data_IF_431274589749
#
_entry.id   IF_431274589749
#
_cell.length_a   1.000
_cell.length_b   1.000
_cell.length_c   1.000
_cell.angle_alpha   90.00
_cell.angle_beta   90.00
_cell.angle_gamma   90.00
#
_symmetry.space_group_name_H-M   'P 1'
#
loop_
_entity.id
_entity.type
_entity.pdbx_description
1 polymer ?
#
# COMPACT_ATOMS: atom_id res chain seq x y z
N UNK A 1 1.99 29.90 -27.42
CA UNK A 1 3.60 29.50 -28.24
C UNK A 1 4.53 30.45 -27.51
N UNK A 2 4.47 31.39 -27.10
CA UNK A 2 4.94 32.39 -26.37
C UNK A 2 5.48 32.81 -25.14
N UNK A 3 4.41 31.72 -24.16
CA UNK A 3 4.24 31.43 -22.59
C UNK A 3 5.40 30.20 -22.18
N UNK A 4 5.57 29.22 -22.98
CA UNK A 4 6.58 28.05 -23.05
C UNK A 4 8.03 28.59 -23.21
N UNK A 5 8.34 29.39 -23.62
CA UNK A 5 9.87 29.74 -24.49
C UNK A 5 10.98 30.63 -23.13
N UNK A 6 9.57 31.20 -22.17
CA UNK A 6 10.80 31.82 -21.21
C UNK A 6 10.77 31.37 -19.35
N UNK A 7 9.87 29.89 -19.64
CA UNK A 7 9.96 29.13 -18.37
C UNK A 7 11.31 27.91 -19.08
N UNK A 8 11.44 27.49 -20.18
CA UNK A 8 12.39 26.67 -20.11
C UNK A 8 14.15 27.40 -20.37
N UNK A 9 14.46 28.43 -20.14
CA UNK A 9 15.85 29.36 -20.05
C UNK A 9 16.02 29.62 -18.58
N UNK A 10 15.10 29.61 -17.74
CA UNK A 10 15.19 29.43 -15.85
C UNK A 10 16.00 28.22 -15.55
N UNK A 11 15.57 26.99 -15.98
CA UNK A 11 15.75 25.76 -15.17
C UNK A 11 17.16 24.90 -15.91
N UNK A 12 17.52 25.43 -17.15
CA UNK A 12 19.17 25.31 -16.94
C UNK A 12 19.25 23.80 -17.75
N UNK A 13 18.15 23.53 -19.10
CA UNK A 13 18.62 22.53 -19.87
C UNK A 13 18.70 22.51 -20.93
N UNK A 14 19.49 21.95 -21.86
CA UNK A 14 19.75 22.08 -23.50
C UNK A 14 18.54 21.65 -24.11
N UNK A 15 18.80 22.32 -25.20
CA UNK A 15 17.73 22.04 -26.13
C UNK A 15 18.15 21.20 -27.26
N UNK A 16 17.78 19.69 -27.59
CA UNK A 16 17.60 19.28 -28.52
C UNK A 16 16.52 18.25 -28.31
N UNK A 17 15.64 17.71 -29.48
CA UNK A 17 14.62 16.56 -29.73
C UNK A 17 13.13 17.01 -29.96
N UNK A 18 13.01 17.68 -30.88
CA UNK A 18 11.42 16.87 -31.49
C UNK A 18 11.76 16.57 -32.71
N UNK A 19 11.54 15.36 -33.02
CA UNK A 19 11.99 14.64 -34.19
C UNK A 19 10.55 13.89 -34.32
N UNK A 20 9.88 14.24 -35.71
CA UNK A 20 8.24 13.99 -36.21
C UNK A 20 8.78 12.30 -36.21
N UNK A 21 7.90 11.82 -35.87
CA UNK A 21 7.17 10.82 -36.69
C UNK A 21 5.37 10.59 -37.34
N UNK A 22 5.91 10.27 -38.37
CA UNK A 22 4.62 10.43 -39.62
C UNK A 22 4.05 8.65 -39.91
N UNK A 23 2.54 8.64 -39.98
CA UNK A 23 1.70 8.15 -40.35
C UNK A 23 1.77 7.27 -41.26
N UNK A 24 1.82 6.17 -41.00
CA UNK A 24 1.07 5.01 -42.33
C UNK A 24 0.98 3.60 -42.13
N UNK A 25 -0.22 3.20 -42.32
CA UNK A 25 -0.79 1.79 -42.00
C UNK A 25 -0.18 0.74 -43.09
N UNK A 26 -0.59 -1.08 -42.59
CA UNK A 26 -0.93 -1.76 -43.27
C UNK A 26 -2.12 -2.26 -42.60
N UNK A 27 -3.17 -3.19 -43.88
CA UNK A 27 -4.01 -3.81 -43.88
C UNK A 27 -3.36 -5.78 -43.72
N UNK A 28 -4.23 -6.01 -42.81
CA UNK A 28 -5.14 -7.64 -44.20
C UNK A 28 -4.33 -8.63 -43.88
N UNK A 29 -5.73 -9.78 -43.24
CA UNK A 29 -5.94 -11.16 -43.98
C UNK A 29 -4.93 -12.31 -43.79
N UNK A 30 -5.63 -13.38 -43.10
CA UNK A 30 -4.80 -14.84 -43.05
C UNK A 30 -5.65 -15.62 -42.35
N UNK A 31 -6.51 -16.53 -42.76
CA UNK A 31 -7.30 -17.57 -42.10
C UNK A 31 -6.71 -19.10 -42.25
N UNK A 32 -7.11 -19.86 -41.54
CA UNK A 32 -6.95 -21.15 -41.15
C UNK A 32 -5.57 -21.81 -41.20
N UNK A 33 -6.26 -22.99 -39.93
CA UNK A 33 -7.42 -23.92 -40.09
C UNK A 33 -6.47 -25.31 -38.65
N UNK A 34 -7.78 -25.90 -38.20
CA UNK A 34 -7.60 -27.01 -37.24
C UNK A 34 -7.06 -28.41 -38.11
N UNK A 35 -7.13 -29.49 -37.41
CA UNK A 35 -8.26 -30.71 -37.34
C UNK A 35 -7.95 -31.20 -36.14
N UNK A 36 -8.98 -31.70 -35.89
CA UNK A 36 -9.41 -32.79 -34.70
C UNK A 36 -9.03 -33.75 -34.90
N UNK A 37 -8.69 -35.01 -34.57
CA UNK A 37 -9.48 -35.99 -33.97
C UNK A 37 -9.23 -36.83 -33.16
N UNK A 38 -10.42 -37.27 -31.85
CA UNK A 38 -10.00 -38.99 -31.22
C UNK A 38 -9.21 -39.20 -30.46
N UNK A 39 -9.33 -40.57 -29.32
CA UNK A 39 -10.30 -40.64 -29.14
C UNK A 39 -9.94 -41.87 -27.64
N UNK A 40 -10.86 -41.94 -26.46
CA UNK A 40 -11.15 -43.03 -25.25
C UNK A 40 -9.83 -43.56 -24.69
N UNK A 41 -10.10 -44.00 -23.60
CA UNK A 41 -10.79 -44.06 -22.68
C UNK A 41 -10.98 -45.21 -21.73
N UNK A 42 -11.32 -45.32 -20.29
CA UNK A 42 -11.35 -46.28 -19.42
C UNK A 42 -10.83 -45.82 -17.76
N UNK A 43 -12.30 -45.97 -17.13
CA UNK A 43 -12.08 -46.43 -15.45
C UNK A 43 -11.93 -47.36 -15.29
N UNK A 44 -11.96 -47.77 -14.05
CA UNK A 44 -12.99 -48.27 -13.12
C UNK A 44 -12.14 -48.87 -11.87
N UNK A 45 -12.60 -49.13 -10.60
CA UNK A 45 -12.82 -49.54 -9.15
C UNK A 45 -11.94 -49.73 -8.32
N UNK A 46 -11.66 -49.45 -6.91
CA UNK A 46 -11.07 -49.80 -5.76
C UNK A 46 -11.59 -51.27 -4.97
N UNK A 47 -11.92 -50.87 -3.89
CA UNK A 47 -11.36 -50.68 -2.62
C UNK A 47 -10.84 -51.41 -1.07
N UNK A 48 -10.31 -51.07 -0.16
CA UNK A 48 -10.73 -51.80 1.68
C UNK A 48 -9.06 -52.17 1.59
N UNK A 49 -8.78 -51.83 2.95
CA UNK A 49 -9.75 -52.43 4.41
C UNK A 49 -8.49 -51.70 5.76
N UNK A 50 -8.69 -51.13 6.99
CA UNK A 50 -8.21 -51.72 8.20
C UNK A 50 -8.56 -52.97 9.02
N UNK A 51 -7.96 -53.34 9.79
CA UNK A 51 -7.76 -52.78 11.41
C UNK A 51 -6.61 -53.22 12.06
N UNK A 52 -6.42 -52.64 13.76
CA UNK A 52 -7.38 -53.30 14.67
C UNK A 52 -5.91 -53.36 15.80
N UNK A 53 -5.77 -53.42 17.27
CA UNK A 53 -4.98 -53.52 17.79
C UNK A 53 -4.61 -52.65 19.17
N UNK A 54 -5.48 -52.85 20.00
CA UNK A 54 -5.64 -52.08 21.63
C UNK A 54 -4.64 -53.92 22.26
N UNK A 55 -3.60 -53.50 23.31
CA UNK A 55 -3.53 -54.58 24.55
C UNK A 55 -3.23 -53.38 25.73
N UNK A 56 -3.83 -53.39 26.94
CA UNK A 56 -3.96 -53.00 28.16
C UNK A 56 -3.25 -54.08 29.34
N UNK A 57 -2.58 -54.05 30.05
CA UNK A 57 -2.75 -54.56 31.31
C UNK A 57 -1.69 -53.55 32.24
N UNK A 58 -2.85 -53.27 33.43
CA UNK A 58 -2.21 -53.65 34.69
C UNK A 58 -1.05 -52.63 35.72
N UNK A 59 -0.96 -51.51 36.87
CA UNK A 59 -1.65 -52.31 38.28
C UNK A 59 -1.61 -51.87 39.37
N UNK A 60 -2.57 -51.57 40.42
CA UNK A 60 -3.12 -51.61 41.70
C UNK A 60 -3.41 -50.39 42.04
N UNK A 61 -4.40 -50.06 42.87
CA UNK A 61 -4.77 -49.48 43.96
C UNK A 61 -4.67 -49.78 45.55
N UNK A 62 -4.06 -49.26 46.07
CA UNK A 62 -4.35 -49.47 47.50
C UNK A 62 -4.74 -48.27 48.67
N UNK A 63 -6.39 -48.31 49.29
CA UNK A 63 -6.49 -47.48 50.07
C UNK A 63 -6.46 -48.13 51.58
N UNK A 64 -6.91 -48.06 52.69
CA UNK A 64 -7.58 -46.60 52.89
C UNK A 64 -7.55 -45.94 54.41
N UNK A 65 -7.75 -45.59 55.34
CA UNK A 65 -8.94 -45.35 55.37
C UNK A 65 -9.43 -43.60 56.20
N UNK A 66 -10.65 -43.54 56.28
CA UNK A 66 -11.23 -42.00 56.74
C UNK A 66 -12.37 -42.53 58.48
N UNK A 67 -12.35 -41.16 58.71
CA UNK A 67 -13.02 -41.09 60.17
C UNK A 67 -12.08 -40.41 61.35
N UNK A 68 -12.09 -39.54 61.86
CA UNK A 68 -13.28 -38.72 62.95
C UNK A 68 -13.30 -37.66 63.14
N UNK A 69 -14.26 -36.73 63.36
CA UNK A 69 -14.20 -35.35 64.02
C UNK A 69 -13.72 -34.68 65.23
N UNK A 70 -13.35 -33.62 64.94
CA UNK A 70 -13.21 -32.43 66.35
C UNK A 70 -13.66 -31.50 65.55
N UNK A 71 -14.77 -30.69 66.48
CA UNK A 71 -14.94 -29.54 66.54
C UNK A 71 -13.83 -28.85 66.97
N UNK A 72 -12.87 -27.93 66.56
CA UNK A 72 -12.79 -26.82 66.67
C UNK A 72 -12.98 -25.29 66.34
N UNK A 73 -13.62 -24.24 66.92
CA UNK A 73 -13.78 -22.55 66.20
C UNK A 73 -12.44 -21.98 65.99
N UNK A 74 -11.75 -22.02 65.03
CA UNK A 74 -11.09 -21.02 64.25
C UNK A 74 -11.50 -20.20 63.34
N UNK A 75 -12.61 -19.14 63.96
CA UNK A 75 -12.38 -18.15 62.28
C UNK A 75 -11.54 -17.09 62.44
N UNK A 76 -10.34 -17.12 61.90
CA UNK A 76 -9.67 -15.79 61.47
C UNK A 76 -8.64 -17.12 60.39
N UNK A 77 -8.72 -15.66 59.30
CA UNK A 77 -7.39 -15.59 58.60
C UNK A 77 -7.29 -16.19 57.28
N UNK A 78 -8.26 -16.45 56.36
CA UNK A 78 -8.00 -16.96 54.93
C UNK A 78 -8.80 -15.95 54.14
N UNK A 79 -9.56 -14.69 54.39
CA UNK A 79 -9.59 -13.81 53.27
C UNK A 79 -9.02 -12.69 52.60
N UNK A 80 -7.45 -12.71 53.30
CA UNK A 80 -6.68 -12.07 52.76
C UNK A 80 -5.52 -11.79 51.36
N UNK A 81 -5.46 -13.06 51.13
CA UNK A 81 -4.65 -13.40 49.82
C UNK A 81 -5.11 -13.02 48.58
N UNK A 82 -6.70 -13.20 48.70
CA UNK A 82 -7.59 -13.36 47.42
C UNK A 82 -7.76 -11.67 47.25
N UNK A 83 -8.01 -10.97 48.17
CA UNK A 83 -8.46 -9.53 48.34
C UNK A 83 -7.50 -8.86 47.59
N UNK A 84 -5.91 -9.38 48.18
CA UNK A 84 -4.33 -8.70 47.53
C UNK A 84 -4.30 -9.01 45.99
N UNK A 85 -4.39 -9.62 45.40
CA UNK A 85 -4.46 -10.01 44.02
C UNK A 85 -5.76 -9.34 43.58
N UNK A 86 -6.78 -9.38 43.43
CA UNK A 86 -7.99 -8.52 42.79
C UNK A 86 -7.48 -6.90 43.14
N UNK A 87 -6.75 -6.65 44.40
CA UNK A 87 -6.25 -4.63 44.28
C UNK A 87 -4.86 -5.05 43.50
N UNK A 88 -4.34 -5.72 43.28
CA UNK A 88 -2.90 -5.74 42.17
C UNK A 88 -3.29 -5.63 41.04
N UNK A 89 -4.31 -6.82 40.44
CA UNK A 89 -5.01 -7.11 39.14
C UNK A 89 -5.92 -5.66 38.70
N UNK A 90 -6.33 -5.24 39.69
CA UNK A 90 -6.97 -3.99 39.36
C UNK A 90 -6.18 -2.36 39.45
N UNK A 91 -4.79 -2.31 40.18
CA UNK A 91 -4.17 -1.34 40.05
C UNK A 91 -3.51 -1.74 38.71
N UNK A 92 -3.16 -2.54 38.32
CA UNK A 92 -2.36 -2.79 37.31
C UNK A 92 -3.22 -2.36 36.01
N UNK A 93 -4.46 -2.37 35.98
CA UNK A 93 -5.40 -2.31 35.31
C UNK A 93 -5.43 -0.80 35.33
N UNK A 94 -5.74 -0.33 36.25
CA UNK A 94 -5.66 1.19 36.05
C UNK A 94 -4.50 2.12 35.90
N UNK A 95 -3.28 1.46 36.33
CA UNK A 95 -1.82 2.02 35.49
C UNK A 95 -2.32 1.58 34.34
N UNK A 96 -2.22 0.61 34.06
CA UNK A 96 -2.40 0.38 32.16
C UNK A 96 -3.48 1.29 31.07
N UNK A 97 -4.37 1.76 32.18
CA UNK A 97 -5.68 2.65 31.52
C UNK A 97 -4.95 4.04 30.91
N UNK A 98 -4.11 4.51 32.50
CA UNK A 98 -4.12 5.97 32.37
C UNK A 98 -2.89 5.84 32.05
N UNK A 99 -1.59 5.15 31.87
CA UNK A 99 -0.80 4.96 30.88
C UNK A 99 -1.30 5.14 29.03
N UNK A 100 -2.26 4.52 28.58
CA UNK A 100 -2.99 4.67 27.55
C UNK A 100 -3.25 5.81 27.24
N UNK A 101 -4.00 6.68 27.98
CA UNK A 101 -4.95 7.97 28.17
C UNK A 101 -3.42 9.18 27.68
N UNK A 102 -2.46 8.98 28.52
CA UNK A 102 -1.36 10.30 28.71
C UNK A 102 -0.83 10.10 27.16
N UNK A 103 -0.96 8.47 26.61
CA UNK A 103 -0.28 8.35 25.49
C UNK A 103 -1.17 8.90 24.46
N UNK A 104 -2.54 8.62 24.39
CA UNK A 104 -3.50 9.55 23.58
C UNK A 104 -3.13 11.03 23.45
N UNK A 105 -3.19 11.65 24.66
CA UNK A 105 -3.07 12.81 24.28
C UNK A 105 -1.92 13.33 23.80
N UNK A 106 -0.86 13.12 24.18
CA UNK A 106 0.32 13.41 23.66
C UNK A 106 0.40 13.60 21.85
N UNK A 107 -0.78 12.54 21.49
CA UNK A 107 -1.03 12.23 19.71
C UNK A 107 -2.08 13.47 19.15
N UNK A 108 -2.89 14.38 20.09
CA UNK A 108 -4.13 14.86 19.84
C UNK A 108 -3.55 16.26 18.80
N UNK A 109 -2.51 16.81 18.84
CA UNK A 109 -2.10 17.58 18.07
C UNK A 109 -1.89 17.02 16.24
N UNK A 110 -1.50 15.70 16.21
CA UNK A 110 -0.96 15.21 15.09
C UNK A 110 -2.22 14.75 14.26
N UNK A 111 -3.35 14.48 15.42
CA UNK A 111 -4.20 13.69 14.70
C UNK A 111 -5.72 14.77 14.38
N UNK A 112 -5.24 15.83 15.27
CA UNK A 112 -6.03 17.48 14.91
C UNK A 112 -5.36 17.82 13.23
N UNK A 113 -4.58 18.03 13.04
CA UNK A 113 -3.76 17.98 11.62
C UNK A 113 -4.76 17.40 10.82
N UNK A 114 -5.02 15.56 10.84
CA UNK A 114 -5.72 15.16 9.93
C UNK A 114 -7.11 16.07 9.62
N UNK A 115 -7.77 15.92 10.97
CA UNK A 115 -9.10 16.47 11.26
C UNK A 115 -8.98 18.10 10.88
N UNK A 116 -8.06 18.84 10.72
CA UNK A 116 -7.74 20.26 10.09
C UNK A 116 -8.26 20.03 8.50
N UNK A 117 -7.72 18.86 7.95
CA UNK A 117 -7.23 19.00 6.46
C UNK A 117 -8.77 18.31 6.13
N UNK A 118 -9.31 17.71 6.83
CA UNK A 118 -10.78 17.37 6.57
C UNK A 118 -11.90 18.15 7.10
N UNK A 119 -11.81 18.91 7.71
CA UNK A 119 -12.78 20.49 8.02
C UNK A 119 -12.26 21.18 6.45
N UNK A 120 -11.30 21.56 6.51
CA UNK A 120 -10.89 22.54 5.29
C UNK A 120 -10.84 21.91 3.85
N UNK A 121 -11.80 20.47 4.17
CA UNK A 121 -11.64 20.00 2.57
C UNK A 121 -10.33 19.78 1.56
N UNK A 122 -9.50 19.70 1.92
CA UNK A 122 -7.97 19.51 1.41
C UNK A 122 -8.16 17.98 1.03
N UNK A 123 -8.44 17.45 1.95
CA UNK A 123 -9.08 15.60 2.07
C UNK A 123 -10.29 15.36 2.26
N UNK A 124 -10.50 14.47 1.64
CA UNK A 124 -12.15 13.83 1.92
C UNK A 124 -12.55 12.95 3.28
N UNK A 125 -11.56 12.73 3.23
CA UNK A 125 -11.51 11.72 5.40
C UNK A 125 -9.98 11.16 5.05
N UNK A 126 -10.17 10.28 6.22
CA UNK A 126 -8.78 9.36 6.54
C UNK A 126 -9.08 8.31 7.43
N UNK A 127 -8.59 7.50 7.90
CA UNK A 127 -8.18 6.38 8.43
C UNK A 127 -6.42 6.57 9.37
N UNK A 128 -6.55 6.58 10.58
CA UNK A 128 -5.19 6.89 11.13
C UNK A 128 -5.32 5.66 12.27
N UNK A 129 -3.76 5.45 12.58
CA UNK A 129 -3.55 4.46 13.61
C UNK A 129 -2.27 4.50 13.73
N UNK A 130 -2.25 4.72 15.71
CA UNK A 130 -0.90 4.77 15.79
C UNK A 130 -0.57 3.31 17.16
N UNK A 131 0.28 2.11 16.45
CA UNK A 131 0.81 1.46 17.77
C UNK A 131 2.01 1.32 17.98
N UNK A 132 2.35 0.97 19.59
CA UNK A 132 3.56 1.41 20.23
C UNK A 132 3.43 -0.66 20.86
N UNK A 133 4.52 -0.84 21.10
CA UNK A 133 5.06 -2.33 21.60
C UNK A 133 3.95 -3.16 21.40
N UNK A 134 3.29 -3.57 20.54
CA UNK A 134 1.90 -4.35 19.95
C UNK A 134 0.55 -3.75 20.03
N UNK A 135 0.83 -2.63 20.86
CA UNK A 135 -0.60 -2.45 21.59
C UNK A 135 -1.29 -1.16 20.73
N UNK A 136 -2.13 -1.04 19.97
CA UNK A 136 -3.08 -0.18 19.44
C UNK A 136 -3.76 1.62 20.80
N UNK A 137 -2.89 2.25 20.45
CA UNK A 137 -2.80 3.46 21.26
C UNK A 137 -4.06 4.39 20.68
N UNK A 138 -4.04 4.24 19.28
CA UNK A 138 -5.13 5.01 18.67
C UNK A 138 -5.46 4.88 17.04
N UNK A 139 -6.83 4.71 17.12
CA UNK A 139 -7.48 4.78 15.62
C UNK A 139 -8.36 5.40 15.76
N UNK A 140 -8.82 5.80 14.33
CA UNK A 140 -9.26 7.09 14.12
C UNK A 140 -9.71 7.25 12.63
N UNK A 141 -11.04 7.09 12.10
CA UNK A 141 -11.75 7.49 10.93
C UNK A 141 -12.33 8.70 11.00
N UNK A 142 -12.57 9.74 10.02
CA UNK A 142 -13.05 10.69 9.68
C UNK A 142 -13.25 10.98 8.57
N UNK A 143 -14.03 11.80 8.52
CA UNK A 143 -14.83 12.19 6.47
C UNK A 143 -15.40 11.08 5.85
N UNK A 144 -15.58 11.34 4.68
CA UNK A 144 -16.16 10.69 4.12
C UNK A 144 -15.75 9.94 2.69
N UNK A 145 -15.59 8.29 2.80
CA UNK A 145 -14.79 7.74 1.96
C UNK A 145 -15.32 7.46 0.54
N UNK A 146 -16.85 8.03 0.18
CA UNK A 146 -17.63 8.67 -0.71
C UNK A 146 -18.32 9.46 -0.47
N UNK A 147 -18.08 10.64 -1.26
CA UNK A 147 -18.47 12.17 -1.58
C UNK A 147 -19.46 12.21 -1.92
N UNK A 148 -19.70 11.34 -3.06
CA UNK A 148 -21.03 11.61 -3.85
C UNK A 148 -22.10 10.63 -3.46
N UNK A 149 -21.77 9.67 -2.33
CA UNK A 149 -22.97 8.61 -2.02
C UNK A 149 -22.55 9.12 -0.62
N UNK A 150 -22.11 10.05 0.11
CA UNK A 150 -22.28 10.49 1.68
C UNK A 150 -22.29 9.17 2.60
N UNK A 151 -20.76 8.29 2.19
CA UNK A 151 -20.25 7.07 3.00
C UNK A 151 -19.25 7.73 3.61
N UNK A 152 -19.65 7.53 5.24
CA UNK A 152 -18.62 8.10 6.19
C UNK A 152 -17.11 6.91 6.13
N UNK A 153 -16.25 7.24 6.30
CA UNK A 153 -14.98 6.44 7.06
C UNK A 153 -14.99 6.08 7.71
N UNK A 154 -14.73 4.48 8.12
CA UNK A 154 -14.66 3.82 9.02
C UNK A 154 -13.68 3.39 8.98
N UNK A 155 -12.82 2.99 10.32
CA UNK A 155 -11.60 2.45 10.77
C UNK A 155 -11.33 1.29 9.75
N UNK A 156 -12.36 0.24 9.23
CA UNK A 156 -12.31 -0.59 8.47
C UNK A 156 -13.02 -0.59 7.13
N UNK A 157 -12.93 0.82 6.68
CA UNK A 157 -12.70 1.15 5.09
C UNK A 157 -11.96 0.27 4.50
N UNK A 158 -12.09 -0.41 3.16
CA UNK A 158 -10.87 -0.62 2.60
C UNK A 158 -10.68 0.15 1.76
N UNK A 159 -9.46 0.51 1.69
CA UNK A 159 -8.44 1.41 0.82
C UNK A 159 -7.39 0.53 -0.21
N UNK A 160 -7.38 1.35 -1.45
CA UNK A 160 -6.27 0.68 -2.39
C UNK A 160 -5.06 1.19 -1.49
N UNK A 161 -4.10 0.00 -1.08
CA UNK A 161 -2.49 0.54 -0.64
C UNK A 161 -1.82 1.07 -1.60
N UNK A 162 -2.08 0.83 -2.89
CA UNK A 162 -0.97 0.98 -3.86
C UNK A 162 -0.05 0.27 -3.39
N UNK A 163 1.25 1.34 -3.81
CA UNK A 163 2.80 0.87 -3.24
C UNK A 163 2.77 1.14 -1.82
N UNK A 164 2.45 0.29 -0.92
CA UNK A 164 2.15 -0.03 0.17
C UNK A 164 2.13 -1.76 -0.06
N UNK A 165 2.11 -2.03 -1.29
CA UNK A 165 2.01 -3.36 -1.59
C UNK A 165 3.25 -4.27 -2.16
N UNK A 166 4.30 -3.18 -2.48
CA UNK A 166 5.76 -3.20 -2.97
C UNK A 166 6.65 -4.70 -2.11
N UNK A 167 6.46 -3.66 -0.52
CA UNK A 167 6.98 -4.27 0.59
C UNK A 167 6.70 -6.04 1.07
N UNK A 168 5.32 -6.10 0.68
CA UNK A 168 4.23 -7.13 0.81
C UNK A 168 5.15 -7.89 -0.28
N UNK A 169 5.16 -7.93 -1.67
CA UNK A 169 5.42 -8.58 -2.38
C UNK A 169 7.31 -9.06 -2.34
N UNK A 170 7.90 -7.95 -1.47
CA UNK A 170 9.34 -8.07 -1.49
C UNK A 170 9.58 -9.23 -0.15
N UNK A 171 8.86 -9.01 0.42
CA UNK A 171 8.90 -10.03 2.04
C UNK A 171 8.08 -11.33 1.61
N UNK A 172 7.04 -11.25 0.30
CA UNK A 172 7.08 -12.98 -0.06
C UNK A 172 8.35 -13.68 -0.87
N UNK A 173 8.80 -12.65 -1.39
CA UNK A 173 10.02 -13.50 -2.29
C UNK A 173 11.31 -13.34 -1.15
N UNK A 174 11.36 -13.06 -0.34
CA UNK A 174 12.68 -12.89 1.03
C UNK A 174 12.07 -13.94 1.36
N UNK A 175 10.77 -14.80 1.62
CA UNK A 175 10.41 -16.23 2.03
C UNK A 175 10.88 -17.32 1.29
N UNK A 176 11.15 -16.58 0.09
CA UNK A 176 11.97 -17.79 -0.73
C UNK A 176 13.07 -17.84 -0.91
N UNK A 177 13.81 -16.78 -0.76
CA UNK A 177 15.17 -16.49 -0.07
C UNK A 177 15.81 -17.23 1.14
N UNK A 178 15.04 -17.13 2.19
CA UNK A 178 15.20 -17.32 3.27
C UNK A 178 14.84 -18.85 3.32
N UNK A 179 14.54 -19.81 1.98
CA UNK A 179 14.05 -21.25 1.93
C UNK A 179 15.14 -21.45 1.23
N UNK A 180 16.23 -20.61 1.37
CA UNK A 180 17.29 -20.98 -0.09
C UNK A 180 16.98 -21.69 -1.46
N UNK A 181 15.45 -21.20 -2.08
CA UNK A 181 15.08 -21.60 -3.41
C UNK A 181 15.83 -20.42 -4.52
N UNK A 182 15.67 -19.23 -4.20
CA UNK A 182 16.71 -17.99 -4.47
C UNK A 182 17.60 -17.35 -3.95
N UNK A 183 18.69 -17.46 -4.72
CA UNK A 183 19.62 -16.25 -4.11
C UNK A 183 19.74 -14.46 -4.35
N UNK A 184 19.46 -14.00 -3.63
CA UNK A 184 19.50 -12.33 -3.66
C UNK A 184 20.72 -12.00 -5.10
N UNK A 185 21.64 -12.57 -5.11
CA UNK A 185 22.43 -12.40 -6.25
C UNK A 185 22.21 -13.44 -7.69
N UNK A 186 21.16 -14.34 -7.60
CA UNK A 186 21.13 -14.87 -8.93
C UNK A 186 20.22 -13.97 -9.85
N UNK A 187 20.88 -13.66 -11.45
CA UNK A 187 20.10 -13.25 -12.49
C UNK A 187 19.24 -13.69 -12.67
N UNK A 188 18.33 -12.32 -12.86
CA UNK A 188 16.67 -12.90 -12.92
C UNK A 188 16.59 -13.76 -14.37
N UNK A 189 17.37 -14.10 -15.28
CA UNK A 189 16.74 -14.62 -15.88
C UNK A 189 17.36 -15.95 -16.06
N UNK A 190 17.63 -16.27 -15.19
CA UNK A 190 17.84 -17.51 -14.34
C UNK A 190 16.06 -18.12 -14.06
N UNK A 191 15.59 -17.19 -13.89
CA UNK A 191 13.96 -17.45 -13.45
C UNK A 191 13.01 -17.58 -14.48
N UNK A 192 13.67 -16.24 -15.44
CA UNK A 192 12.86 -15.49 -16.48
C UNK A 192 13.60 -15.24 -18.05
N UNK A 193 13.76 -16.76 -18.38
CA UNK A 193 14.62 -16.45 -19.64
C UNK A 193 14.35 -15.37 -20.66
N UNK A 194 13.00 -14.98 -20.81
CA UNK A 194 12.54 -13.64 -21.43
C UNK A 194 13.47 -12.58 -21.24
N UNK A 195 14.54 -12.35 -20.36
CA UNK A 195 15.59 -11.24 -20.06
C UNK A 195 16.82 -11.59 -20.49
N UNK A 196 17.14 -12.61 -21.58
CA UNK A 196 18.18 -12.94 -22.17
C UNK A 196 18.77 -11.89 -22.93
N UNK A 197 17.09 -11.66 -23.91
CA UNK A 197 17.37 -10.52 -24.93
C UNK A 197 17.34 -9.37 -25.01
N UNK A 198 17.47 -8.74 -23.67
CA UNK A 198 17.13 -7.42 -22.89
C UNK A 198 18.13 -6.80 -23.06
N UNK A 199 18.08 -5.70 -23.79
CA UNK A 199 19.19 -4.70 -24.04
C UNK A 199 19.59 -3.46 -23.77
N UNK A 200 20.34 -2.38 -23.11
CA UNK A 200 20.04 -1.54 -23.03
C UNK A 200 19.95 -0.04 -24.15
N UNK A 201 19.50 1.02 -24.34
CA UNK A 201 19.89 1.94 -25.06
C UNK A 201 20.83 1.72 -26.37
N UNK A 202 22.20 0.72 -25.92
CA UNK A 202 23.00 0.89 -26.74
C UNK A 202 22.99 -0.71 -27.73
N UNK A 203 22.17 -1.06 -27.15
CA UNK A 203 22.10 -2.22 -27.81
C UNK A 203 23.07 -3.67 -27.12
N UNK A 204 23.48 -3.39 -25.61
CA UNK A 204 24.11 -4.16 -24.74
C UNK A 204 23.70 -4.91 -23.77
N UNK A 205 23.69 -5.94 -23.78
CA UNK A 205 22.75 -6.65 -22.45
C UNK A 205 23.66 -6.48 -21.15
N UNK A 206 22.10 -6.20 -20.07
CA UNK A 206 23.12 -6.53 -18.94
C UNK A 206 22.05 -7.54 -18.20
N UNK A 207 22.75 -8.13 -17.77
CA UNK A 207 21.71 -9.06 -16.60
C UNK A 207 21.84 -8.59 -15.10
N UNK A 208 20.69 -8.41 -14.36
CA UNK A 208 20.19 -7.98 -13.29
C UNK A 208 19.68 -8.88 -12.64
N UNK A 209 20.35 -8.45 -11.15
CA UNK A 209 19.94 -9.79 -10.05
C UNK A 209 18.12 -9.80 -9.33
N UNK A 210 18.33 -10.05 -8.42
CA UNK A 210 16.79 -10.15 -7.93
C UNK A 210 16.61 -9.27 -6.73
N UNK A 211 18.21 -8.94 -5.93
CA UNK A 211 18.25 -7.79 -5.07
C UNK A 211 18.22 -6.67 -6.15
N UNK A 212 18.74 -6.02 -7.41
CA UNK A 212 18.37 -4.87 -7.97
C UNK A 212 17.18 -4.85 -8.54
N UNK A 213 16.29 -5.97 -8.52
CA UNK A 213 15.17 -5.92 -9.02
C UNK A 213 14.04 -5.01 -7.23
N UNK A 214 14.02 -6.08 -6.02
CA UNK A 214 13.91 -5.27 -5.15
C UNK A 214 14.72 -3.45 -4.30
N UNK A 215 15.61 -3.81 -4.75
CA UNK A 215 16.18 -2.28 -4.70
C UNK A 215 16.28 -1.35 -5.88
N UNK A 216 14.96 -1.24 -6.70
CA UNK A 216 15.12 -0.73 -7.74
C UNK A 216 16.25 0.23 -8.69
N UNK A 217 17.36 -1.09 -8.72
CA UNK A 217 18.64 -0.77 -9.07
C UNK A 217 18.77 -1.66 -10.71
N UNK A 218 17.74 -2.34 -11.30
CA UNK A 218 17.90 -2.52 -12.47
C UNK A 218 17.94 -2.68 -14.06
N UNK A 219 17.26 -1.05 -13.95
CA UNK A 219 17.69 -1.04 -14.94
C UNK A 219 16.05 -0.55 -15.81
N UNK A 220 15.03 -1.82 -15.20
CA UNK A 220 13.86 -1.79 -16.24
C UNK A 220 13.08 -0.53 -16.14
N UNK A 221 12.44 -0.43 -16.50
CA UNK A 221 11.61 0.87 -17.15
C UNK A 221 10.56 1.17 -16.11
N UNK A 222 10.25 2.02 -16.02
CA UNK A 222 9.80 2.72 -14.66
C UNK A 222 8.77 1.94 -14.11
N UNK A 223 7.53 2.07 -15.55
CA UNK A 223 6.27 1.25 -15.22
C UNK A 223 6.16 -0.06 -16.84
N UNK A 224 5.25 -1.00 -16.49
CA UNK A 224 5.27 -1.94 -17.56
C UNK A 224 4.51 -1.59 -19.42
N UNK A 225 5.35 -1.34 -20.61
CA UNK A 225 4.77 -0.69 -21.57
C UNK A 225 2.80 -0.89 -21.92
N UNK A 226 2.76 -1.90 -20.79
CA UNK A 226 0.85 -2.69 -21.52
C UNK A 226 0.48 -1.61 -20.61
N UNK A 227 1.07 -0.69 -19.47
CA UNK A 227 0.07 0.55 -18.87
C UNK A 227 0.18 1.54 -18.98
N UNK A 228 -0.90 1.97 -19.74
CA UNK A 228 -1.06 3.50 -20.53
C UNK A 228 -0.35 4.64 -19.42
N UNK A 229 -0.80 4.54 -18.34
CA UNK A 229 -1.23 5.53 -17.02
C UNK A 229 -0.45 4.75 -15.64
N UNK A 230 1.00 5.51 -14.87
CA UNK A 230 0.52 5.49 -13.68
C UNK A 230 -0.41 5.54 -12.42
N UNK A 231 -1.29 5.76 -12.78
CA UNK A 231 -2.91 5.63 -12.25
C UNK A 231 -3.53 4.65 -12.58
N UNK A 232 -4.37 3.50 -12.14
CA UNK A 232 -5.34 2.98 -12.91
C UNK A 232 -6.27 3.95 -12.73
N UNK A 233 -6.90 4.91 -13.68
CA UNK A 233 -7.82 5.83 -14.42
C UNK A 233 -8.84 5.07 -14.56
N UNK A 234 -9.44 4.87 -13.68
CA UNK A 234 -10.72 3.85 -14.42
C UNK A 234 -11.54 4.25 -15.07
N UNK A 235 -11.08 3.44 -16.18
CA UNK A 235 -11.65 3.87 -17.51
C UNK A 235 -11.75 2.54 -18.18
N UNK A 236 -12.43 2.04 -19.29
CA UNK A 236 -12.91 0.78 -19.75
C UNK A 236 -11.11 0.30 -20.61
N UNK A 237 -10.52 1.01 -20.28
CA UNK A 237 -9.14 0.66 -21.30
C UNK A 237 -7.96 0.33 -19.80
N UNK A 238 -8.10 0.41 -18.68
CA UNK A 238 -7.21 0.09 -17.42
C UNK A 238 -8.16 -1.11 -16.99
N UNK A 239 -9.12 -1.75 -17.00
CA UNK A 239 -9.84 -2.81 -16.79
C UNK A 239 -8.57 -3.61 -17.77
N UNK A 240 -9.05 -3.91 -18.90
CA UNK A 240 -8.24 -4.65 -20.05
C UNK A 240 -6.86 -5.20 -19.29
N UNK A 241 -6.07 -4.15 -18.89
CA UNK A 241 -4.59 -4.43 -18.04
C UNK A 241 -5.04 -5.35 -16.65
N UNK A 242 -5.73 -4.78 -16.14
CA UNK A 242 -6.26 -5.68 -14.63
C UNK A 242 -6.07 -7.38 -15.29
N UNK A 243 -6.56 -7.38 -16.36
CA UNK A 243 -7.09 -8.66 -17.04
C UNK A 243 -6.12 -9.76 -17.78
N UNK A 244 -5.12 -8.96 -18.35
CA UNK A 244 -3.75 -9.63 -18.56
C UNK A 244 -3.37 -10.20 -17.22
N UNK A 245 -2.60 -11.46 -18.14
CA UNK A 245 -1.99 -12.79 -16.87
C UNK A 245 -0.10 -11.85 -17.04
N UNK A 246 0.18 -12.32 -15.54
CA UNK A 246 1.21 -11.90 -15.33
C UNK A 246 3.08 -12.32 -16.14
N UNK A 247 2.89 -13.53 -16.72
CA UNK A 247 3.93 -13.93 -17.76
C UNK A 247 3.47 -12.89 -19.28
N UNK A 248 2.21 -12.06 -19.63
CA UNK A 248 1.96 -11.60 -20.61
C UNK A 248 2.33 -10.10 -20.51
N UNK A 249 2.40 -9.88 -19.77
CA UNK A 249 3.00 -7.99 -18.85
C UNK A 249 4.87 -8.24 -18.73
N UNK A 250 4.98 -9.31 -18.05
CA UNK A 250 6.94 -9.29 -17.88
C UNK A 250 7.06 -9.50 -19.47
N UNK A 251 6.71 -10.52 -20.42
CA UNK A 251 7.12 -10.27 -21.81
C UNK A 251 6.83 -8.62 -22.30
N UNK A 252 6.15 -7.98 -22.19
CA UNK A 252 6.24 -6.72 -22.79
C UNK A 252 7.54 -5.84 -21.88
N UNK A 253 7.66 -6.58 -20.60
CA UNK A 253 8.84 -5.63 -20.20
C UNK A 253 10.17 -6.11 -20.48
N UNK A 254 10.08 -7.60 -20.78
CA UNK A 254 11.54 -7.98 -21.42
C UNK A 254 11.56 -7.60 -22.60
N UNK A 255 10.69 -7.18 -23.23
CA UNK A 255 10.84 -6.57 -25.09
C UNK A 255 11.20 -5.30 -24.64
N UNK A 256 10.75 -4.49 -23.45
CA UNK A 256 11.51 -3.27 -23.87
C UNK A 256 12.93 -2.79 -23.05
N UNK A 257 13.87 -1.73 -23.40
CA UNK A 257 15.30 -1.45 -23.42
C UNK A 257 15.13 -0.84 -21.77
N UNK A 258 16.81 -1.18 -21.54
CA UNK A 258 17.09 -0.77 -20.12
C UNK A 258 17.45 0.42 -20.28
N UNK A 259 16.75 1.29 -19.36
CA UNK A 259 16.84 2.87 -18.92
C UNK A 259 18.58 3.31 -18.59
N UNK A 260 19.21 2.18 -18.25
CA UNK A 260 20.38 2.34 -17.69
C UNK A 260 21.15 0.40 -16.95
N UNK A 261 22.63 0.94 -17.14
CA UNK A 261 23.42 -0.67 -16.98
C UNK A 261 23.04 -0.83 -15.48
N UNK A 262 21.97 -1.90 -15.03
CA UNK A 262 21.98 -2.26 -13.90
C UNK A 262 23.40 -2.49 -12.63
N UNK A 263 22.86 -2.16 -11.78
CA UNK A 263 23.24 -1.56 -10.91
C UNK A 263 23.88 0.05 -10.52
N UNK A 264 23.87 0.27 -11.37
CA UNK A 264 24.43 1.89 -11.46
C UNK A 264 24.31 3.06 -11.08
N UNK A 265 22.27 2.70 -11.07
CA UNK A 265 21.31 4.01 -10.68
C UNK A 265 20.24 3.56 -9.73
N UNK A 266 19.72 4.25 -9.50
CA UNK A 266 18.48 4.02 -8.60
C UNK A 266 17.22 4.70 -9.28
N UNK A 267 16.23 3.86 -9.92
CA UNK A 267 14.73 4.37 -10.26
C UNK A 267 13.72 3.79 -9.85
N UNK A 268 12.93 4.37 -9.15
CA UNK A 268 11.62 3.43 -9.28
C UNK A 268 11.10 3.28 -9.83
N UNK A 269 10.64 1.57 -10.21
CA UNK A 269 9.99 0.92 -11.27
C UNK A 269 9.31 -0.05 -10.48
N UNK A 270 7.80 -0.24 -10.96
CA UNK A 270 6.61 -0.97 -11.18
C UNK A 270 6.90 -1.78 -11.93
N UNK A 271 7.97 -2.04 -12.89
CA UNK A 271 8.03 -3.26 -13.83
C UNK A 271 8.92 -4.25 -12.65
N UNK A 272 9.59 -3.60 -12.11
CA UNK A 272 10.74 -4.48 -11.39
C UNK A 272 9.68 -5.25 -10.28
N UNK A 273 8.43 -4.59 -9.85
CA UNK A 273 7.69 -5.46 -8.93
C UNK A 273 6.92 -6.88 -9.97
N UNK A 274 6.68 -6.20 -11.02
CA UNK A 274 5.95 -7.18 -11.95
C UNK A 274 6.68 -8.10 -11.93
N UNK A 275 8.16 -7.96 -12.70
CA UNK A 275 9.00 -9.24 -12.95
C UNK A 275 9.46 -10.17 -11.64
N UNK A 276 9.82 -8.99 -10.53
CA UNK A 276 9.62 -10.53 -8.87
C UNK A 276 8.48 -11.08 -8.78
N UNK A 277 7.15 -10.79 -8.95
CA UNK A 277 5.92 -11.16 -8.97
C UNK A 277 6.20 -12.59 -9.77
N UNK A 278 6.43 -12.27 -11.06
CA UNK A 278 6.79 -13.33 -11.49
C UNK A 278 7.61 -14.34 -11.84
N UNK A 279 8.97 -14.53 -10.71
CA UNK A 279 9.81 -15.06 -10.15
C UNK A 279 9.31 -15.31 -9.03
N UNK A 280 8.30 -14.95 -8.57
CA UNK A 280 7.89 -15.71 -6.90
C UNK A 280 6.75 -17.07 -7.64
N UNK A 281 6.37 -16.83 -8.79
CA UNK A 281 4.86 -17.86 -9.66
C UNK A 281 6.04 -18.91 -10.37
N UNK A 282 7.13 -18.56 -10.66
CA UNK A 282 7.98 -19.38 -11.57
C UNK A 282 8.59 -20.41 -10.67
N UNK A 283 9.26 -19.88 -8.97
CA UNK A 283 9.96 -20.61 -8.45
C UNK A 283 8.96 -21.73 -7.67
N UNK A 284 8.26 -20.82 -7.11
CA UNK A 284 6.56 -21.60 -6.07
C UNK A 284 5.76 -22.42 -7.09
N UNK A 285 5.49 -22.37 -8.85
CA UNK A 285 4.46 -22.77 -8.86
C UNK A 285 2.99 -22.89 -8.48
N UNK A 286 2.88 -21.92 -7.60
CA UNK A 286 1.79 -21.02 -7.47
C UNK A 286 1.58 -19.76 -8.12
N UNK A 287 0.66 -19.67 -8.45
CA UNK A 287 0.19 -17.72 -8.49
C UNK A 287 0.36 -16.85 -7.36
N UNK A 288 0.74 -15.89 -8.00
CA UNK A 288 1.13 -14.73 -7.18
C UNK A 288 0.33 -14.01 -6.04
N UNK A 289 -0.84 -14.07 -5.91
CA UNK A 289 -1.82 -13.53 -4.70
C UNK A 289 -1.80 -14.63 -3.96
N UNK A 290 -1.64 -15.88 -4.57
CA UNK A 290 -2.45 -17.07 -3.68
C UNK A 290 -1.32 -17.56 -3.00
N UNK A 291 0.21 -17.34 -3.25
CA UNK A 291 1.64 -17.32 -2.49
C UNK A 291 1.70 -15.98 -2.22
N UNK A 292 1.19 -15.04 -1.70
CA UNK A 292 1.33 -14.02 -1.06
C UNK A 292 0.18 -14.10 -0.13
N UNK A 293 -0.77 -14.69 -0.30
CA UNK A 293 -1.85 -14.86 0.69
C UNK A 293 -1.44 -15.79 1.58
N UNK A 294 -1.10 -16.92 1.61
CA UNK A 294 -0.57 -18.43 1.90
C UNK A 294 0.78 -18.31 3.09
N UNK A 295 1.73 -17.63 2.29
CA UNK A 295 2.90 -17.17 2.76
C UNK A 295 2.79 -16.33 3.89
N UNK A 296 1.90 -14.69 3.50
CA UNK A 296 2.42 -13.75 4.25
C UNK A 296 0.90 -13.00 4.75
N UNK A 297 -0.26 -12.92 4.43
CA UNK A 297 -1.13 -12.48 5.21
C UNK A 297 -1.75 -13.61 5.77
N UNK A 298 -2.30 -14.70 5.52
CA UNK A 298 -2.89 -15.90 6.30
C UNK A 298 -1.64 -15.95 8.09
N UNK A 299 -0.35 -15.96 7.72
CA UNK A 299 0.37 -16.27 9.01
C UNK A 299 0.17 -15.03 10.00
N UNK A 300 -0.22 -13.90 9.32
CA UNK A 300 0.00 -12.50 9.96
C UNK A 300 -1.28 -12.00 10.09
N UNK A 301 -2.19 -12.91 10.11
CA UNK A 301 -3.85 -13.01 10.29
C UNK A 301 -4.61 -11.50 9.35
N UNK A 302 -3.80 -11.12 8.44
CA UNK A 302 -4.89 -9.87 7.82
C UNK A 302 -5.52 -10.63 6.73
N UNK A 303 -6.90 -10.80 7.16
CA UNK A 303 -7.72 -11.67 6.84
C UNK A 303 -8.71 -10.47 5.28
N UNK A 304 -8.26 -9.66 5.95
CA UNK A 304 -9.48 -8.09 5.40
C UNK A 304 -8.63 -7.82 3.56
N UNK A 305 -7.17 -8.14 4.01
CA UNK A 305 -6.02 -7.59 2.94
C UNK A 305 -6.28 -8.83 1.91
N UNK A 306 -6.70 -7.77 0.28
CA UNK A 306 -6.86 -8.97 -0.50
C UNK A 306 -6.65 -7.92 -1.54
N UNK A 307 -6.16 -8.65 -3.10
CA UNK A 307 -6.23 -8.27 -4.64
C UNK A 307 -7.19 -7.77 -5.00
N UNK A 308 -8.20 -9.17 -4.65
CA UNK A 308 -9.92 -8.82 -5.58
C UNK A 308 -10.93 -8.75 -4.14
N UNK A 309 -11.25 -7.43 -4.00
CA UNK A 309 -12.41 -7.24 -2.86
C UNK A 309 -13.54 -7.78 -3.50
N UNK A 310 -14.66 -8.90 -2.84
CA UNK A 310 -15.89 -9.28 -2.88
C UNK A 310 -16.91 -8.38 -3.24
N UNK A 311 -17.79 -8.45 -4.10
CA UNK A 311 -19.28 -7.67 -3.91
C UNK A 311 -19.70 -7.01 -2.48
N UNK A 312 -19.61 -7.89 -1.70
CA UNK A 312 -20.15 -7.28 -0.23
C UNK A 312 -18.69 -6.73 0.01
N UNK A 313 -17.66 -6.76 -0.18
CA UNK A 313 -16.44 -6.00 0.75
C UNK A 313 -16.08 -4.31 -0.01
N UNK A 314 -17.04 -4.62 -1.79
CA UNK A 314 -16.36 -3.50 -2.57
C UNK A 314 -17.52 -2.45 -2.17
N UNK A 315 -18.61 -2.27 -1.32
CA UNK A 315 -19.31 -1.80 -0.81
C UNK A 315 -18.93 -0.88 0.61
N UNK A 316 -17.45 -0.97 0.83
CA UNK A 316 -16.58 -0.21 1.75
C UNK A 316 -15.11 0.22 1.22
N UNK A 317 -15.04 0.12 0.16
CA UNK A 317 -13.74 0.47 -0.82
C UNK A 317 -14.07 1.58 -1.07
N UNK A 318 -12.72 2.53 -0.42
CA UNK A 318 -12.91 4.32 -0.39
C UNK A 318 -12.92 4.29 -1.95
N UNK A 319 -13.42 5.42 -2.51
CA UNK A 319 -13.83 6.59 -3.69
C UNK A 319 -12.17 6.49 -3.44
N UNK A 320 -11.04 6.91 -5.27
CA UNK A 320 -9.84 7.54 -4.46
C UNK A 320 -9.89 9.15 -5.35
N UNK A 321 -9.89 9.79 -5.18
CA UNK A 321 -10.65 11.51 -5.48
C UNK A 321 -8.93 12.03 -5.88
N UNK A 322 -9.04 12.55 -6.80
CA UNK A 322 -7.50 13.63 -7.59
C UNK A 322 -7.99 15.45 -7.60
N UNK A 323 -7.39 16.11 -8.14
CA UNK A 323 -7.75 17.05 -8.11
C UNK A 323 -6.95 17.70 -9.49
N UNK A 324 -7.77 18.38 -10.83
CA UNK A 324 -7.55 18.76 -11.68
C UNK A 324 -7.70 20.19 -11.73
N UNK A 325 -6.70 21.36 -12.03
CA UNK A 325 -7.22 22.75 -12.22
C UNK A 325 -8.13 23.35 -10.83
N UNK A 326 -7.69 22.48 -9.60
CA UNK A 326 -8.16 23.10 -8.39
C UNK A 326 -9.41 22.21 -7.95
N UNK A 327 -10.35 22.03 -8.66
CA UNK A 327 -11.26 21.02 -8.63
C UNK A 327 -11.18 19.88 -8.25
N UNK A 328 -11.61 18.93 -7.32
CA UNK A 328 -11.63 17.75 -7.10
C UNK A 328 -12.70 17.09 -8.24
N UNK A 329 -11.92 16.03 -8.36
CA UNK A 329 -12.92 14.79 -9.54
C UNK A 329 -12.53 13.34 -8.46
N UNK A 330 -13.52 12.15 -9.11
CA UNK A 330 -13.17 11.20 -8.76
C UNK A 330 -12.18 10.64 -9.84
N UNK A 331 -11.24 9.33 -9.40
CA UNK A 331 -9.97 9.31 -10.39
C UNK A 331 -10.11 7.83 -10.16
N UNK A 332 -10.75 7.23 -9.30
CA UNK A 332 -10.83 5.55 -9.34
C UNK A 332 -12.35 5.44 -8.31
N UNK A 333 -12.82 4.48 -8.82
CA UNK A 333 -14.09 3.91 -8.28
C UNK A 333 -14.21 2.18 -8.32
N UNK A 334 -14.12 1.31 -7.35
CA UNK A 334 -13.73 0.10 -7.43
C UNK A 334 -14.97 -0.68 -8.07
N UNK A 335 -14.80 -0.99 -9.16
CA UNK A 335 -16.15 -1.83 -9.71
C UNK A 335 -15.54 -3.41 -9.35
N UNK A 336 -16.80 -4.18 -8.17
CA UNK A 336 -16.49 -5.52 -8.54
C UNK A 336 -16.56 -6.47 -9.30
N UNK A 337 -17.12 -5.96 -10.43
CA UNK A 337 -16.99 -6.67 -12.18
C UNK A 337 -15.97 -6.80 -13.02
N UNK A 338 -14.51 -6.25 -12.25
CA UNK A 338 -13.66 -5.97 -13.04
C UNK A 338 -12.94 -7.61 -12.99
N UNK A 339 -12.31 -8.17 -13.37
CA UNK A 339 -11.81 -9.43 -13.52
C UNK A 339 -9.98 -8.85 -13.10
N UNK A 340 -9.56 -9.17 -11.80
CA UNK A 340 -8.46 -8.85 -11.22
C UNK A 340 -7.51 -10.57 -11.47
N UNK A 341 -6.85 -10.10 -12.64
CA UNK A 341 -5.78 -11.71 -13.00
C UNK A 341 -4.33 -11.40 -12.90
N UNK A 342 -3.62 -10.29 -13.09
CA UNK A 342 -1.91 -10.21 -12.62
C UNK A 342 -2.04 -9.79 -11.24
N UNK A 343 -3.18 -9.47 -10.35
CA UNK A 343 -2.74 -9.34 -9.23
C UNK A 343 -2.34 -7.83 -8.92
N UNK A 344 -1.68 -7.57 -9.57
CA UNK A 344 -0.68 -5.64 -9.50
C UNK A 344 0.50 -6.40 -8.30
N UNK A 345 1.27 -6.80 -8.50
CA UNK A 345 2.52 -7.29 -7.74
C UNK A 345 3.62 -5.76 -7.08
N UNK A 346 3.17 -4.60 -7.97
CA UNK A 346 3.81 -3.41 -6.88
C UNK A 346 2.65 -2.33 -6.04
N UNK A 347 1.50 -2.51 -6.62
CA UNK A 347 -0.13 -1.91 -5.94
C UNK A 347 -1.10 -2.67 -5.80
N UNK A 348 -1.33 -3.44 -5.89
CA UNK A 348 -2.87 -4.22 -6.00
C UNK A 348 -3.46 -4.59 -4.62
N UNK A 349 -3.11 -4.45 -3.76
CA UNK A 349 -3.66 -4.60 -1.91
C UNK A 349 -4.57 -3.59 -2.12
N UNK A 350 -6.17 -4.00 -1.47
CA UNK A 350 -6.97 -3.48 -0.96
C UNK A 350 -6.23 -3.85 0.50
N UNK A 351 -6.68 -2.89 1.48
CA UNK A 351 -6.23 -2.96 2.91
C UNK A 351 -6.70 -1.59 4.01
N UNK A 352 -6.51 -1.90 5.45
CA UNK A 352 -6.80 -0.94 5.86
C UNK A 352 -5.58 -0.48 7.30
N UNK A 353 -5.56 0.35 7.91
CA UNK A 353 -4.31 0.47 9.03
C UNK A 353 -3.93 -0.94 9.97
N UNK A 354 -5.24 -0.96 10.62
CA UNK A 354 -5.37 -2.20 11.49
C UNK A 354 -4.70 -3.58 10.66
N UNK A 355 -5.37 -3.70 9.47
CA UNK A 355 -4.92 -4.98 8.72
C UNK A 355 -3.48 -5.23 8.76
N UNK A 356 -2.49 -4.07 8.93
CA UNK A 356 -1.49 -3.94 7.89
C UNK A 356 0.07 -3.85 9.53
N UNK A 357 -0.63 -3.64 10.33
CA UNK A 357 -0.08 -3.39 11.78
C UNK A 357 0.96 -4.74 12.22
N UNK A 358 0.22 -6.28 11.90
CA UNK A 358 0.81 -7.34 12.13
C UNK A 358 2.04 -7.30 11.02
N UNK A 359 2.01 -6.92 9.89
CA UNK A 359 3.34 -6.59 9.14
C UNK A 359 4.46 -5.97 9.15
N UNK A 360 4.13 -4.30 9.90
CA UNK A 360 5.20 -3.83 10.43
C UNK A 360 5.22 -4.35 11.55
N UNK A 361 5.36 -4.78 12.55
CA UNK A 361 5.19 -5.47 13.96
C UNK A 361 6.03 -6.30 13.23
N UNK A 362 5.82 -7.43 12.85
CA UNK A 362 7.10 -8.87 12.28
C UNK A 362 8.13 -8.14 11.72
N UNK A 363 8.78 -7.15 11.44
CA UNK A 363 9.91 -6.54 11.34
C UNK A 363 10.32 -5.72 12.56
N UNK A 364 9.58 -5.28 13.28
CA UNK A 364 9.93 -4.16 14.50
C UNK A 364 10.37 -5.11 15.50
N UNK A 365 9.64 -6.09 15.79
CA UNK A 365 9.80 -7.22 17.06
C UNK A 365 10.60 -8.64 16.45
N UNK A 366 11.04 -8.44 14.96
CA UNK A 366 11.88 -9.80 14.53
C UNK A 366 11.29 -11.11 14.93
N UNK A 367 9.88 -11.36 15.13
CA UNK A 367 9.34 -12.03 16.04
C UNK A 367 9.41 -13.71 14.79
N UNK A 368 9.90 -13.82 13.97
CA UNK A 368 10.32 -14.78 12.41
C UNK A 368 8.90 -15.72 11.95
N UNK A 369 7.80 -15.23 12.47
CA UNK A 369 6.17 -15.58 11.78
C UNK A 369 6.52 -16.13 10.35
N UNK A 370 7.16 -15.07 9.96
CA UNK A 370 7.36 -15.23 8.06
C UNK A 370 8.69 -15.02 7.69
N UNK A 371 9.53 -14.51 7.70
CA UNK A 371 10.70 -14.19 7.84
C UNK A 371 11.57 -14.67 8.85
N UNK A 372 12.74 -15.57 8.95
CA UNK A 372 14.09 -15.69 10.54
C UNK A 372 14.32 -14.45 9.99
N UNK A 373 15.12 -14.14 11.22
CA UNK A 373 16.28 -13.00 11.51
C UNK A 373 17.13 -12.59 10.66
N UNK A 374 17.99 -13.79 10.04
CA UNK A 374 18.64 -13.42 9.11
C UNK A 374 18.14 -12.88 7.92
N UNK A 375 17.42 -13.51 7.26
CA UNK A 375 16.21 -12.97 6.17
C UNK A 375 15.71 -11.32 6.78
N UNK A 376 15.62 -11.16 7.40
CA UNK A 376 15.48 -9.54 7.93
C UNK A 376 16.30 -8.75 8.14
N UNK A 377 17.48 -9.30 8.60
CA UNK A 377 18.99 -8.35 8.81
C UNK A 377 19.91 -7.86 7.55
N UNK A 378 19.21 -8.79 6.26
CA UNK A 378 19.45 -8.21 4.72
C UNK A 378 19.51 -7.06 4.81
N UNK A 379 20.69 -6.01 4.23
CA UNK A 379 20.47 -4.52 4.02
C UNK A 379 20.71 -4.73 2.37
N UNK A 380 20.23 -3.50 1.79
CA UNK A 380 20.45 -3.42 0.42
C UNK A 380 21.74 -2.60 0.40
N UNK A 381 22.33 -2.80 -0.48
CA UNK A 381 23.64 -2.93 -0.56
C UNK A 381 24.43 -1.10 -0.97
N UNK A 382 23.01 -0.61 -1.69
CA UNK A 382 23.02 0.72 -1.34
C UNK A 382 22.80 1.44 -0.02
N UNK A 383 23.66 1.82 0.58
CA UNK A 383 23.09 2.81 2.05
C UNK A 383 22.05 3.72 1.27
N UNK A 384 20.81 3.15 1.38
CA UNK A 384 19.94 4.53 1.77
C UNK A 384 19.70 5.04 3.07
N UNK A 385 20.99 5.87 3.05
CA UNK A 385 21.46 6.50 3.52
C UNK A 385 20.35 7.48 4.20
N UNK A 386 19.85 8.05 5.18
CA UNK A 386 19.01 8.63 5.67
C UNK A 386 19.37 10.01 4.92
N UNK A 387 20.12 10.24 4.31
CA UNK A 387 20.14 11.77 3.23
C UNK A 387 18.80 12.10 2.53
N UNK A 388 18.52 10.65 1.61
CA UNK A 388 17.40 11.64 0.89
C UNK A 388 16.19 11.36 1.85
N UNK A 389 15.97 10.53 2.79
CA UNK A 389 14.80 10.91 3.82
C UNK A 389 15.16 12.04 4.23
N UNK A 390 15.76 12.60 5.13
CA UNK A 390 16.16 13.57 5.23
C UNK A 390 16.02 15.38 4.25
N UNK A 391 16.15 14.77 3.57
CA UNK A 391 15.86 15.90 1.99
C UNK A 391 14.52 15.94 1.78
N UNK A 392 13.66 15.50 1.99
CA UNK A 392 12.25 15.58 1.47
C UNK A 392 11.67 15.98 2.96
N UNK A 393 11.33 15.41 4.09
CA UNK A 393 11.42 15.93 5.79
C UNK A 393 11.92 17.36 6.09
N UNK A 394 12.05 18.10 5.12
CA UNK A 394 12.28 19.78 5.74
C UNK A 394 10.93 19.89 6.64
N UNK A 395 10.27 19.44 7.47
CA UNK A 395 9.01 19.42 8.24
C UNK A 395 8.84 20.85 8.86
N UNK A 396 10.06 22.48 8.36
CA UNK A 396 10.38 23.47 9.45
C UNK A 396 9.91 24.10 8.52
N UNK A 397 9.09 23.90 7.01
CA UNK A 397 8.46 25.13 5.96
C UNK A 397 7.06 25.24 6.67
N UNK A 398 6.65 24.21 7.08
CA UNK A 398 4.81 24.27 7.68
C UNK A 398 4.39 25.16 8.95
N UNK A 399 5.71 25.25 9.75
CA UNK A 399 5.20 26.02 10.85
C UNK A 399 5.71 27.39 10.73
N UNK A 400 6.60 28.12 9.65
CA UNK A 400 6.52 29.56 9.13
C UNK A 400 5.14 29.67 8.35
N UNK A 401 4.14 29.06 8.04
CA UNK A 401 3.51 29.42 7.78
C UNK A 401 1.75 30.04 8.25
N UNK A 402 1.96 29.91 9.76
CA UNK A 402 0.80 29.94 11.04
C UNK A 402 1.09 30.77 11.88
N UNK A 403 1.57 32.23 12.09
CA UNK A 403 1.80 32.78 12.57
C UNK A 403 1.24 34.32 12.68
N UNK A 404 -0.32 34.48 13.09
CA UNK A 404 -0.68 35.48 12.96
C UNK A 404 0.28 36.60 13.35
N UNK A 405 -0.01 37.90 12.53
CA UNK A 405 0.86 38.84 12.62
C UNK A 405 0.40 39.35 14.05
N UNK A 406 1.74 39.73 14.81
CA UNK A 406 1.49 40.28 16.10
C UNK A 406 0.71 41.83 16.08
N UNK A 407 -0.28 42.32 16.78
CA UNK A 407 -1.09 43.63 16.45
C UNK A 407 0.04 44.10 16.56
N UNK A 408 0.20 45.56 16.24
CA UNK A 408 1.10 46.11 16.95
C UNK A 408 0.21 47.50 17.27
N UNK A 409 0.36 47.46 18.59
CA UNK A 409 -0.16 48.60 19.50
C UNK A 409 0.73 49.73 19.61
N UNK A 410 0.22 50.78 18.89
CA UNK A 410 0.89 52.08 19.52
C UNK A 410 -0.47 53.04 19.49
N UNK A 411 -1.02 53.34 20.58
CA UNK A 411 -1.47 55.00 21.57
C UNK A 411 -0.43 56.02 20.51
N UNK A 412 -0.97 56.82 20.32
CA UNK A 412 -0.94 58.14 20.47
C UNK A 412 -2.23 59.02 19.77
N UNK A 413 -2.57 59.64 20.38
CA UNK A 413 -4.16 60.77 20.37
C UNK A 413 -4.14 61.59 19.56
N UNK A 414 -4.87 62.27 18.70
CA UNK A 414 -5.50 63.44 18.25
C UNK A 414 -6.93 63.55 17.82
N UNK A 415 -7.28 63.61 17.85
CA UNK A 415 -8.81 63.99 17.07
C UNK A 415 -8.93 65.87 16.64
N UNK A 416 -9.66 66.32 15.92
CA UNK A 416 -11.00 65.81 15.96
C UNK A 416 -11.57 66.24 13.88
N UNK A 417 -12.59 65.87 13.84
CA UNK A 417 -13.68 66.83 12.74
C UNK A 417 -13.38 66.83 11.50
N UNK A 418 -14.30 66.52 10.33
CA UNK A 418 -15.16 67.51 9.64
C UNK A 418 -16.04 66.17 8.60
N UNK A 419 -17.80 66.47 8.55
CA UNK A 419 -18.61 66.14 7.77
C UNK A 419 -18.30 66.82 6.02
N UNK A 420 -18.94 66.16 5.01
CA UNK A 420 -20.03 66.65 4.00
C UNK A 420 -19.24 66.01 2.89
N UNK A 421 -20.60 65.32 2.83
CA UNK A 421 -21.51 65.49 1.20
C UNK A 421 -20.89 65.71 0.40
N UNK A 422 -21.76 65.37 -0.70
CA UNK A 422 -22.04 65.13 -2.12
C UNK A 422 -21.98 66.60 -2.86
N UNK A 423 -20.81 66.71 -4.06
CA UNK A 423 -21.71 66.84 -4.99
C UNK A 423 -21.28 66.29 -6.79
N UNK A 424 -22.01 66.48 -7.47
CA UNK A 424 -22.01 66.28 -8.91
C UNK A 424 -21.54 67.22 -10.26
N UNK A 425 -20.95 66.54 -11.26
CA UNK A 425 -20.88 67.01 -12.59
C UNK A 425 -20.73 65.80 -13.62
N UNK A 426 -21.11 65.32 -14.29
CA UNK A 426 -22.32 66.25 -15.48
C UNK A 426 -21.70 64.85 -16.63
N UNK A 427 -22.60 64.53 -17.30
CA UNK A 427 -22.72 63.64 -18.57
C UNK A 427 -22.25 64.55 -19.64
N UNK A 428 -22.14 64.43 -21.35
CA UNK A 428 -22.78 63.04 -21.96
C UNK A 428 -21.90 61.86 -22.90
N UNK A 429 -22.41 60.83 -23.61
CA UNK A 429 -23.53 60.72 -23.90
C UNK A 429 -23.33 59.93 -25.28
N UNK A 430 -23.45 58.39 -25.22
CA UNK A 430 -24.30 57.47 -26.45
C UNK A 430 -23.72 57.69 -27.57
N UNK A 431 -23.86 56.69 -28.23
CA UNK A 431 -24.26 54.60 -28.02
C UNK A 431 -23.61 53.71 -29.27
N UNK A 432 -24.55 52.98 -28.71
CA UNK A 432 -24.28 51.72 -29.96
C UNK A 432 -24.64 51.62 -30.55
N UNK A 433 -24.42 51.05 -32.02
CA UNK A 433 -25.29 50.52 -32.89
C UNK A 433 -24.71 48.96 -33.28
N UNK A 434 -26.36 48.47 -33.29
CA UNK A 434 -26.16 46.75 -34.28
C UNK A 434 -26.62 46.69 -35.61
N UNK A 435 -26.08 45.54 -36.67
CA UNK A 435 -26.74 45.20 -37.56
C UNK A 435 -27.30 45.82 -38.66
N UNK A 436 -27.36 45.40 -39.85
CA UNK A 436 -27.55 44.41 -40.50
C UNK A 436 -26.57 44.00 -41.36
N UNK A 437 -26.59 42.91 -42.42
CA UNK A 437 -27.63 41.61 -42.62
C UNK A 437 -26.66 40.35 -42.64
#
# INVERSE_FOLDING_TARGET
MRIFHELGRRAGFPACWFGRLSSRPLDGTGKSRRPADRNVCATVHGPNARPSGLAAIHETERRPPARSNDQFIGWTRIGYPLCLHKLAILACLVVAGVGQEHGREKLDGAFQILSDAVDQGEVPGYIALVARHGQVIRHEARGLSDLENHIPFATNTLCWIASITKPVTVAAAMTLVDAGKIALDDPVEKYLPEFRAQTDTNGVHHAFTIRQIMSHTSGLVPNPPTRRSAWPIGGPLDDFWLEQELPEIVQTIARSQLRFKSGSKLEYSNSALFALGRVIEAVSGQPYDVFVKRRILDPLRMSDTTYAPSPAEAKRVAVIYGRRQGQRETVFRFNPAVKITNSAPDGGLFSYPSQLVPFFQMFLENDERVLSRAAMAVRAPFDCSFAWFRRTLRVTEFARLRRPSPAATTDSAFLPRLRWRNRTTGSPGRPARALPE
#
